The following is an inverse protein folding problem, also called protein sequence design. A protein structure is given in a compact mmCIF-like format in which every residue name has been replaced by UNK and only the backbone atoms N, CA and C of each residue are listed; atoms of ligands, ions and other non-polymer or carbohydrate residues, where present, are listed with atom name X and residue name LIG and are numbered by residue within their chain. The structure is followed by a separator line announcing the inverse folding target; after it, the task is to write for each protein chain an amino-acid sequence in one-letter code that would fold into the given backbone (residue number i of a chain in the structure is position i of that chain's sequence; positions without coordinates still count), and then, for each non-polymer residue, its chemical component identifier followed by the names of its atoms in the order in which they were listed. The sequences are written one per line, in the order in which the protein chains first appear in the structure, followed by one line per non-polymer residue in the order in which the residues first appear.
data_IF_985559952802
#
_entry.id   IF_985559952802
#
_cell.length_a   1.000
_cell.length_b   1.000
_cell.length_c   1.000
_cell.angle_alpha   90.00
_cell.angle_beta   90.00
_cell.angle_gamma   90.00
#
_symmetry.space_group_name_H-M   'P 1'
#
loop_
_entity.id
_entity.type
_entity.pdbx_description
1 polymer ?
#
# COMPACT_ATOMS: atom_id res chain seq x y z
N UNK A 1 -20.22 26.10 -13.24
CA UNK A 1 -21.15 25.64 -12.60
C UNK A 1 -22.18 24.19 -13.41
N UNK A 2 -21.56 23.22 -12.96
CA UNK A 2 -21.83 21.83 -13.49
C UNK A 2 -23.38 21.41 -13.23
N UNK A 3 -23.48 21.23 -12.53
CA UNK A 3 -25.06 21.21 -11.45
C UNK A 3 -26.17 21.06 -12.82
N UNK A 4 -26.46 22.20 -12.81
CA UNK A 4 -27.63 22.56 -14.18
C UNK A 4 -27.49 21.57 -15.34
N UNK A 5 -26.52 21.10 -15.79
CA UNK A 5 -25.71 20.27 -16.82
C UNK A 5 -26.38 18.83 -16.78
N UNK A 6 -25.82 18.43 -15.55
CA UNK A 6 -25.73 17.68 -14.75
C UNK A 6 -27.66 17.11 -15.06
N UNK A 7 -28.43 18.10 -14.42
CA UNK A 7 -30.17 17.61 -14.25
C UNK A 7 -30.49 17.31 -16.13
N UNK A 8 -30.10 18.58 -16.91
CA UNK A 8 -30.79 18.28 -17.99
C UNK A 8 -30.86 16.83 -18.50
N UNK A 9 -29.20 16.61 -18.46
CA UNK A 9 -28.74 15.14 -18.86
C UNK A 9 -29.53 14.06 -18.09
N UNK A 10 -29.59 13.87 -16.63
CA UNK A 10 -30.49 13.06 -16.03
C UNK A 10 -31.93 13.03 -16.06
N UNK A 11 -32.45 14.27 -16.92
CA UNK A 11 -33.99 14.14 -17.72
C UNK A 11 -34.08 13.29 -19.08
N UNK A 12 -33.32 13.63 -19.73
CA UNK A 12 -33.07 12.44 -20.78
C UNK A 12 -32.67 11.32 -20.51
N UNK A 13 -32.27 10.97 -19.36
CA UNK A 13 -32.09 9.18 -18.82
C UNK A 13 -33.29 8.35 -19.05
N UNK A 14 -33.61 7.16 -19.51
CA UNK A 14 -34.62 6.30 -18.26
C UNK A 14 -34.01 5.99 -16.88
N UNK A 15 -34.93 5.54 -16.29
CA UNK A 15 -35.34 5.72 -14.40
C UNK A 15 -33.81 4.32 -14.44
N UNK A 16 -33.45 3.18 -15.03
CA UNK A 16 -32.70 2.44 -14.87
C UNK A 16 -31.23 3.11 -14.64
N UNK A 17 -30.85 4.01 -15.54
CA UNK A 17 -29.28 4.40 -15.61
C UNK A 17 -29.60 6.02 -14.53
N UNK A 18 -30.43 6.50 -14.25
CA UNK A 18 -30.64 7.26 -13.17
C UNK A 18 -30.54 6.73 -11.93
N UNK A 19 -30.40 5.33 -11.23
CA UNK A 19 -30.28 4.57 -10.43
C UNK A 19 -28.73 4.15 -10.55
N UNK A 20 -28.16 3.95 -11.58
CA UNK A 20 -26.47 3.83 -12.01
C UNK A 20 -25.74 5.13 -12.07
N UNK A 21 -25.90 6.03 -11.98
CA UNK A 21 -25.86 7.33 -11.45
C UNK A 21 -25.83 8.01 -10.37
N UNK A 22 -26.76 7.37 -9.78
CA UNK A 22 -27.25 7.68 -7.87
C UNK A 22 -25.90 6.76 -7.24
N UNK A 23 -25.93 5.46 -7.55
CA UNK A 23 -24.63 4.55 -6.98
C UNK A 23 -23.38 5.08 -7.45
N UNK A 24 -23.41 5.95 -8.92
CA UNK A 24 -21.98 6.07 -9.08
C UNK A 24 -21.27 8.02 -8.04
N UNK A 25 -22.75 8.29 -7.91
CA UNK A 25 -22.11 9.53 -7.02
C UNK A 25 -21.81 9.29 -5.58
N UNK A 26 -22.55 7.78 -4.96
CA UNK A 26 -22.67 7.54 -3.42
C UNK A 26 -20.88 7.14 -3.54
N UNK A 27 -20.55 6.23 -4.33
CA UNK A 27 -19.33 5.81 -4.96
C UNK A 27 -18.35 7.12 -4.55
N UNK A 28 -18.06 8.23 -5.02
CA UNK A 28 -17.55 8.86 -5.86
C UNK A 28 -17.38 9.97 -4.42
N UNK A 29 -18.63 9.94 -3.39
CA UNK A 29 -18.86 10.83 -2.26
C UNK A 29 -17.92 9.77 -1.20
N UNK A 30 -17.66 8.35 -0.85
CA UNK A 30 -17.74 7.43 -0.23
C UNK A 30 -16.10 7.38 -0.50
N UNK A 31 -15.50 7.34 -1.88
CA UNK A 31 -14.18 7.73 -1.99
C UNK A 31 -13.24 8.76 -1.92
N UNK A 32 -14.10 9.85 -2.00
CA UNK A 32 -13.36 11.38 -1.55
C UNK A 32 -13.34 11.38 -0.11
N UNK A 33 -14.13 10.55 0.73
CA UNK A 33 -14.03 10.16 2.50
C UNK A 33 -13.15 9.61 2.41
N UNK A 34 -12.68 8.13 1.82
CA UNK A 34 -11.77 7.33 1.75
C UNK A 34 -10.41 7.69 1.67
N UNK A 35 -10.23 8.89 1.07
CA UNK A 35 -8.78 9.64 0.18
C UNK A 35 -8.66 10.81 1.19
N UNK A 36 -9.37 11.28 2.03
CA UNK A 36 -9.41 12.16 2.66
C UNK A 36 -8.65 11.92 4.45
N UNK A 37 -9.29 10.24 4.61
CA UNK A 37 -9.21 10.07 5.92
C UNK A 37 -7.59 9.14 5.38
N UNK A 38 -7.18 8.81 4.56
CA UNK A 38 -5.73 8.46 3.92
C UNK A 38 -5.09 9.75 4.04
N UNK A 39 -4.67 10.28 4.83
CA UNK A 39 -3.18 10.83 5.51
C UNK A 39 -2.07 9.92 5.10
N UNK A 40 -1.52 9.83 3.90
CA UNK A 40 -0.33 8.85 3.15
C UNK A 40 0.29 8.65 4.07
N UNK A 41 0.38 7.60 5.17
CA UNK A 41 1.25 6.88 5.92
C UNK A 41 2.45 7.07 5.62
N UNK A 42 3.74 8.61 5.56
CA UNK A 42 4.42 8.10 4.42
C UNK A 42 5.12 7.22 4.86
N UNK A 43 5.02 6.62 3.97
CA UNK A 43 5.39 5.26 3.45
C UNK A 43 7.48 5.36 4.15
N UNK A 44 7.58 5.28 5.18
CA UNK A 44 9.19 5.33 6.17
C UNK A 44 9.66 4.69 4.99
N UNK A 45 10.23 4.73 3.99
CA UNK A 45 11.20 4.23 3.31
C UNK A 45 12.04 3.13 4.19
N UNK A 46 12.16 1.30 4.23
CA UNK A 46 12.05 0.33 4.73
C UNK A 46 13.61 0.67 4.19
N UNK A 47 14.77 0.75 5.16
CA UNK A 47 15.87 1.03 4.43
C UNK A 47 16.70 0.04 5.25
N UNK A 48 17.24 -0.81 4.53
CA UNK A 48 17.75 -2.27 4.71
C UNK A 48 19.05 -1.96 5.89
N UNK A 49 19.20 -2.56 7.01
CA UNK A 49 20.60 -2.79 7.70
C UNK A 49 20.46 -1.34 8.73
N UNK A 50 19.43 -0.62 9.03
CA UNK A 50 19.22 0.22 10.36
C UNK A 50 19.24 -0.44 11.43
N UNK A 51 19.00 -1.76 12.13
CA UNK A 51 19.36 -2.50 13.15
C UNK A 51 20.51 -3.33 13.04
N UNK A 52 21.50 -3.02 11.72
CA UNK A 52 23.08 -3.56 11.76
C UNK A 52 23.89 -3.18 13.39
N UNK A 53 24.38 -3.71 14.18
CA UNK A 53 24.60 -4.22 15.17
C UNK A 53 24.29 -3.52 16.61
N UNK A 54 22.19 -3.37 16.71
CA UNK A 54 21.42 -3.22 17.66
C UNK A 54 21.08 -4.47 18.43
N UNK A 55 21.94 -5.75 18.28
CA UNK A 55 22.10 -7.00 19.25
C UNK A 55 23.33 -7.63 18.69
N UNK A 56 24.05 -7.70 19.50
CA UNK A 56 25.11 -9.26 19.49
C UNK A 56 24.27 -10.30 19.83
N UNK A 57 24.74 -11.02 18.82
CA UNK A 57 24.07 -12.73 18.91
C UNK A 57 25.24 -13.37 20.00
N UNK A 58 24.57 -14.14 20.51
CA UNK A 58 25.94 -14.51 21.74
C UNK A 58 26.57 -15.93 20.72
N UNK A 59 27.49 -15.45 19.75
CA UNK A 59 28.05 -16.38 19.00
C UNK A 59 29.48 -16.51 19.19
N UNK A 60 29.96 -18.31 19.49
CA UNK A 60 31.14 -18.82 19.57
C UNK A 60 32.02 -18.01 18.67
N UNK A 61 33.13 -17.24 19.26
CA UNK A 61 34.37 -17.00 18.72
C UNK A 61 34.81 -17.34 17.11
N UNK A 62 34.34 -19.29 17.40
CA UNK A 62 34.86 -20.00 16.16
C UNK A 62 33.69 -20.20 15.38
N UNK A 63 32.95 -19.38 15.15
CA UNK A 63 31.64 -19.32 13.99
C UNK A 63 32.01 -19.23 12.77
N UNK A 64 33.27 -18.13 12.52
CA UNK A 64 33.72 -18.04 11.14
C UNK A 64 34.60 -19.11 10.90
N UNK A 65 34.79 -19.59 11.59
CA UNK A 65 35.53 -21.27 11.05
C UNK A 65 35.59 -22.24 10.11
N UNK A 66 35.93 -22.72 9.40
CA UNK A 66 35.70 -23.37 8.18
C UNK A 66 35.22 -25.17 9.26
N UNK A 67 34.04 -25.44 9.80
CA UNK A 67 33.90 -26.52 9.65
C UNK A 67 34.62 -27.63 8.74
N UNK A 68 35.22 -29.06 9.92
CA UNK A 68 36.36 -29.54 9.59
C UNK A 68 35.65 -30.79 8.49
N UNK A 69 34.88 -31.13 7.87
CA UNK A 69 34.07 -31.66 7.33
C UNK A 69 34.10 -31.06 5.84
N UNK A 70 33.64 -29.73 6.04
CA UNK A 70 33.76 -28.64 4.84
C UNK A 70 35.10 -28.01 4.19
N UNK A 71 36.31 -28.16 4.73
CA UNK A 71 37.19 -27.83 4.38
C UNK A 71 37.97 -28.27 3.21
N UNK A 72 37.54 -29.58 3.02
CA UNK A 72 37.44 -30.14 1.40
C UNK A 72 36.79 -29.47 0.02
N UNK A 73 36.00 -28.67 0.60
CA UNK A 73 35.17 -28.29 -0.25
C UNK A 73 35.89 -26.35 -0.53
N UNK A 74 36.47 -25.77 0.16
CA UNK A 74 36.66 -24.63 0.08
C UNK A 74 38.01 -24.54 -0.50
N UNK A 75 38.59 -24.96 -1.60
CA UNK A 75 39.63 -25.10 -2.48
C UNK A 75 39.21 -24.88 -4.00
#
# INVERSE_FOLDING_TARGET
MIQPVILEKLAELPESLQTEVLHYIEFLIEKQAKNSTQEKPTKKRRVAGTMKGMFVLPLPDDFDEPLEDMKEYME
#
